data_IF_314398199105
#
_entry.id   IF_314398199105
#
_cell.length_a   1.000
_cell.length_b   1.000
_cell.length_c   1.000
_cell.angle_alpha   90.00
_cell.angle_beta   90.00
_cell.angle_gamma   90.00
#
_symmetry.space_group_name_H-M   'P 1'
#
loop_
_entity.id
_entity.type
_entity.pdbx_description
1 polymer ?
#
# COMPACT_ATOMS: atom_id res chain seq x y z
N UNK A 1 -51.42 -67.26 -31.74
CA UNK A 1 -51.00 -65.96 -32.20
C UNK A 1 -49.81 -66.55 -31.10
N UNK A 2 -48.33 -66.93 -31.42
CA UNK A 2 -47.29 -66.91 -30.86
C UNK A 2 -46.43 -65.64 -30.34
N UNK A 3 -45.60 -65.15 -29.85
CA UNK A 3 -44.38 -64.56 -29.72
C UNK A 3 -43.73 -64.48 -28.51
N UNK A 4 -42.68 -65.52 -28.59
CA UNK A 4 -41.50 -65.98 -27.44
C UNK A 4 -40.55 -64.61 -28.04
N UNK A 5 -39.69 -64.10 -27.17
CA UNK A 5 -38.56 -63.25 -27.62
C UNK A 5 -37.68 -62.85 -26.56
N UNK A 6 -36.81 -63.51 -25.95
CA UNK A 6 -35.34 -63.46 -26.30
C UNK A 6 -34.97 -62.21 -25.01
N UNK A 7 -33.82 -62.24 -24.72
CA UNK A 7 -32.87 -63.18 -24.72
C UNK A 7 -31.85 -62.94 -22.91
N UNK A 8 -31.59 -63.98 -22.50
CA UNK A 8 -30.12 -64.00 -21.69
C UNK A 8 -28.61 -63.78 -22.81
N UNK A 9 -27.98 -62.90 -22.09
CA UNK A 9 -26.83 -63.09 -22.75
C UNK A 9 -26.26 -61.73 -21.59
N UNK A 10 -25.26 -62.45 -20.99
CA UNK A 10 -23.87 -61.42 -20.56
C UNK A 10 -22.95 -62.26 -19.76
N UNK A 11 -22.35 -63.45 -20.98
CA UNK A 11 -20.76 -63.76 -20.18
C UNK A 11 -20.06 -62.39 -20.53
N UNK A 12 -19.35 -62.30 -19.20
CA UNK A 12 -17.85 -61.95 -19.01
C UNK A 12 -17.17 -62.80 -18.49
N UNK A 13 -16.24 -63.64 -19.30
CA UNK A 13 -14.98 -64.62 -18.61
C UNK A 13 -14.13 -62.76 -18.04
N UNK A 14 -14.05 -63.34 -16.91
CA UNK A 14 -12.09 -62.79 -16.42
C UNK A 14 -11.48 -64.23 -16.01
N UNK A 15 -11.09 -64.64 -16.95
CA UNK A 15 -9.65 -65.35 -16.79
C UNK A 15 -8.68 -64.63 -16.11
N UNK A 16 -8.52 -64.33 -14.82
CA UNK A 16 -7.33 -63.19 -14.63
C UNK A 16 -6.20 -64.50 -14.26
N UNK A 17 -5.30 -63.94 -15.29
CA UNK A 17 -3.88 -64.67 -15.22
C UNK A 17 -3.19 -63.96 -14.42
N UNK A 18 -2.74 -64.99 -13.22
CA UNK A 18 -1.71 -64.17 -12.22
C UNK A 18 -0.36 -63.85 -13.09
N UNK A 19 -0.41 -62.82 -13.13
CA UNK A 19 1.44 -62.60 -14.09
C UNK A 19 1.61 -61.38 -13.64
N UNK A 20 2.80 -61.70 -12.45
CA UNK A 20 3.98 -60.52 -12.26
C UNK A 20 4.38 -59.25 -13.11
N UNK A 21 3.63 -58.58 -13.43
CA UNK A 21 4.14 -57.20 -14.42
C UNK A 21 4.45 -56.13 -13.63
N UNK A 22 5.49 -55.56 -13.41
CA UNK A 22 5.52 -54.37 -13.52
C UNK A 22 5.29 -53.39 -13.83
N UNK A 23 4.04 -52.83 -13.52
CA UNK A 23 2.98 -51.90 -13.84
C UNK A 23 3.72 -50.71 -13.61
N UNK A 24 3.89 -49.64 -14.21
CA UNK A 24 3.85 -48.14 -13.82
C UNK A 24 2.54 -47.16 -13.99
N UNK A 25 1.57 -48.44 -13.24
CA UNK A 25 0.40 -47.62 -12.82
C UNK A 25 0.30 -46.62 -11.60
N UNK A 26 0.52 -45.47 -12.35
CA UNK A 26 0.43 -44.17 -11.35
C UNK A 26 -0.96 -43.68 -11.50
N UNK A 27 -1.21 -44.31 -10.64
CA UNK A 27 -3.16 -44.67 -10.48
C UNK A 27 -3.30 -43.07 -10.30
N UNK A 28 -4.35 -42.17 -11.42
CA UNK A 28 -4.37 -40.36 -11.14
C UNK A 28 -5.07 -40.51 -9.80
N UNK A 29 -4.49 -39.60 -8.89
CA UNK A 29 -4.84 -39.46 -7.77
C UNK A 29 -6.22 -38.71 -7.51
N UNK A 30 -7.22 -39.40 -6.99
CA UNK A 30 -8.63 -39.12 -6.66
C UNK A 30 -8.61 -38.10 -6.34
N UNK A 31 -9.61 -36.85 -7.04
CA UNK A 31 -9.79 -35.52 -6.61
C UNK A 31 -10.59 -35.15 -5.00
N UNK A 32 -10.41 -36.09 -4.36
CA UNK A 32 -10.71 -35.96 -3.41
C UNK A 32 -9.53 -36.30 -2.01
N UNK A 33 -8.69 -36.52 -2.89
CA UNK A 33 -7.09 -36.18 -1.53
C UNK A 33 -7.16 -34.91 -1.52
N UNK A 34 -6.98 -33.96 -2.46
CA UNK A 34 -6.74 -32.65 -2.39
C UNK A 34 -7.49 -31.61 -1.10
N UNK A 35 -6.45 -31.66 -0.01
CA UNK A 35 -7.07 -30.36 0.94
C UNK A 35 -8.02 -29.41 0.24
N UNK A 36 -9.17 -29.31 0.96
CA UNK A 36 -10.10 -28.39 0.11
C UNK A 36 -9.44 -26.87 0.90
N UNK A 37 -8.80 -25.94 0.39
CA UNK A 37 -8.28 -24.74 1.43
C UNK A 37 -9.48 -24.12 1.59
N UNK A 38 -9.75 -23.95 2.88
CA UNK A 38 -10.48 -23.32 3.65
C UNK A 38 -11.35 -22.33 3.13
N UNK A 39 -12.34 -21.73 3.12
CA UNK A 39 -12.86 -20.56 2.13
C UNK A 39 -12.05 -19.08 2.99
N UNK A 40 -11.88 -19.20 4.22
CA UNK A 40 -11.31 -18.46 4.66
C UNK A 40 -9.43 -17.97 4.30
N UNK A 41 -9.07 -18.89 3.52
CA UNK A 41 -7.68 -18.95 3.14
C UNK A 41 -7.94 -18.35 2.10
N UNK A 42 -8.74 -18.72 0.84
CA UNK A 42 -9.10 -17.56 -0.26
C UNK A 42 -9.25 -15.91 -0.10
N UNK A 43 -9.71 -15.49 1.00
CA UNK A 43 -10.62 -14.49 1.44
C UNK A 43 -8.86 -14.08 1.88
N UNK A 44 -8.05 -14.38 2.93
CA UNK A 44 -7.34 -13.97 3.46
C UNK A 44 -6.37 -13.29 2.60
N UNK A 45 -5.92 -14.39 1.58
CA UNK A 45 -5.07 -14.12 0.30
C UNK A 45 -5.67 -12.86 -1.18
N UNK A 46 -6.87 -12.46 -1.11
CA UNK A 46 -7.34 -11.27 -1.65
C UNK A 46 -6.52 -9.63 -0.69
N UNK A 47 -6.96 -10.40 0.46
CA UNK A 47 -6.76 -9.15 1.41
C UNK A 47 -5.46 -8.89 1.71
N UNK A 48 -4.54 -9.93 2.11
CA UNK A 48 -3.20 -9.49 1.72
C UNK A 48 -2.56 -8.78 0.51
N UNK A 49 -3.32 -9.20 -0.95
CA UNK A 49 -3.11 -8.41 -1.96
C UNK A 49 -3.21 -6.57 -1.86
N UNK A 50 -4.67 -6.97 -1.60
CA UNK A 50 -5.15 -5.37 -1.10
C UNK A 50 -4.41 -4.61 -0.27
N UNK A 51 -3.62 -5.42 0.79
CA UNK A 51 -3.70 -3.97 1.77
C UNK A 51 -1.98 -3.69 1.38
N UNK A 52 -0.98 -4.94 0.28
CA UNK A 52 0.04 -4.36 -0.19
C UNK A 52 0.04 -3.21 -1.57
N UNK A 53 -1.04 -3.17 -2.16
CA UNK A 53 -1.43 -1.97 -2.68
C UNK A 53 -2.10 -0.75 -2.11
N UNK A 54 -3.04 -1.33 -1.36
CA UNK A 54 -3.16 0.37 -0.39
C UNK A 54 -2.09 1.14 0.30
N UNK A 55 -1.04 -0.28 0.55
CA UNK A 55 0.29 0.88 1.22
C UNK A 55 0.77 1.63 0.52
N UNK A 56 1.02 0.73 -0.96
CA UNK A 56 2.11 1.43 -2.11
C UNK A 56 1.20 2.74 -2.74
N UNK A 57 -0.16 2.41 -2.51
CA UNK A 57 -1.04 3.92 -2.87
C UNK A 57 -0.66 5.29 -1.66
N UNK A 58 -0.75 4.54 -0.43
CA UNK A 58 -0.56 5.47 0.79
C UNK A 58 0.29 6.29 0.19
N UNK A 59 1.54 5.19 0.22
CA UNK A 59 3.26 6.14 0.40
C UNK A 59 3.40 7.17 -0.75
N UNK A 60 2.82 6.63 -1.97
CA UNK A 60 2.68 7.81 -3.33
C UNK A 60 2.07 8.66 -2.68
N UNK A 61 0.99 8.78 -1.88
CA UNK A 61 0.21 10.16 -1.65
C UNK A 61 0.97 10.63 -0.60
N UNK A 62 1.41 9.75 0.15
CA UNK A 62 2.63 10.90 1.21
C UNK A 62 3.70 11.90 0.42
N UNK A 63 3.74 11.00 -0.38
CA UNK A 63 4.91 11.22 -1.68
C UNK A 63 4.53 12.68 -2.08
N UNK A 64 3.32 12.78 -2.37
CA UNK A 64 2.06 14.19 -3.43
C UNK A 64 2.15 15.38 -2.35
N UNK A 65 1.62 14.56 -0.97
CA UNK A 65 1.58 15.31 -0.18
C UNK A 65 2.74 16.26 0.65
N UNK A 66 3.80 15.46 0.80
CA UNK A 66 4.93 16.29 1.31
C UNK A 66 5.62 16.95 0.47
N UNK A 67 5.53 16.77 -1.23
CA UNK A 67 5.81 17.92 -2.16
C UNK A 67 5.17 19.04 -2.00
N UNK A 68 3.66 19.24 -1.74
CA UNK A 68 2.61 20.12 -1.94
C UNK A 68 2.81 20.46 -0.29
N UNK A 69 2.76 20.51 0.70
CA UNK A 69 3.45 20.79 1.69
C UNK A 69 4.86 21.35 1.94
N UNK A 70 6.06 21.15 1.25
CA UNK A 70 7.44 21.62 0.98
C UNK A 70 7.10 22.78 0.39
N UNK A 71 6.55 22.56 -0.96
CA UNK A 71 5.83 23.49 -2.10
C UNK A 71 5.55 25.01 -0.90
N UNK A 72 4.47 24.76 -0.28
CA UNK A 72 3.88 25.66 0.47
C UNK A 72 4.31 26.55 1.40
N UNK A 73 5.42 25.81 2.39
CA UNK A 73 6.13 26.63 3.31
C UNK A 73 7.36 27.44 2.96
N UNK A 74 7.88 26.22 1.19
CA UNK A 74 8.85 27.01 0.52
C UNK A 74 8.25 27.99 0.16
N UNK A 75 7.17 28.36 -0.48
CA UNK A 75 6.88 29.80 -0.60
C UNK A 75 6.04 30.76 0.73
N UNK A 76 5.89 30.43 1.40
CA UNK A 76 5.56 30.88 2.57
C UNK A 76 7.31 31.53 2.99
N UNK A 77 8.25 30.86 3.30
CA UNK A 77 9.71 31.04 3.28
C UNK A 77 10.67 32.05 2.87
N UNK A 78 10.27 32.06 1.10
CA UNK A 78 10.04 32.96 0.42
C UNK A 78 8.92 34.38 0.27
N UNK A 79 8.45 34.29 0.76
CA UNK A 79 7.73 35.43 1.02
C UNK A 79 8.37 35.91 2.46
N UNK A 80 8.77 35.59 3.43
CA UNK A 80 9.41 36.11 4.60
C UNK A 80 10.58 36.59 4.55
N UNK A 81 11.28 36.21 3.50
CA UNK A 81 13.10 36.10 3.50
C UNK A 81 12.59 37.73 2.55
N UNK A 82 11.82 38.13 1.56
CA UNK A 82 11.31 39.16 0.60
C UNK A 82 10.97 40.49 1.68
N UNK A 83 10.32 39.73 2.83
CA UNK A 83 9.76 40.85 3.54
C UNK A 83 8.34 41.61 3.45
N UNK A 84 7.90 40.35 2.19
CA UNK A 84 6.41 40.36 1.92
C UNK A 84 5.30 40.10 3.19
N UNK A 85 5.00 41.05 2.96
CA UNK A 85 3.76 41.09 4.20
C UNK A 85 2.35 40.51 4.01
N UNK A 86 1.89 39.56 4.80
CA UNK A 86 0.57 38.97 4.64
C UNK A 86 -0.66 40.00 3.86
N UNK A 87 -0.43 40.96 4.01
CA UNK A 87 -1.66 42.03 3.32
C UNK A 87 -1.63 42.34 2.25
N UNK A 88 -0.34 42.44 1.26
CA UNK A 88 -0.07 42.36 0.23
C UNK A 88 -1.10 42.42 -1.39
N UNK A 89 -1.35 40.77 -1.27
CA UNK A 89 -2.00 40.39 -2.19
C UNK A 89 -3.04 39.15 -1.43
N UNK A 90 -4.52 38.90 -1.67
CA UNK A 90 -5.12 37.59 -1.96
C UNK A 90 -4.11 36.15 -1.80
N UNK A 91 -3.59 36.33 -3.14
CA UNK A 91 -2.59 35.29 -2.85
C UNK A 91 -1.62 35.03 -1.62
N UNK A 92 -0.96 36.17 -1.34
CA UNK A 92 -0.31 35.68 0.02
C UNK A 92 -0.96 35.54 1.21
N UNK A 93 -2.00 36.03 1.28
CA UNK A 93 -3.28 35.71 2.33
C UNK A 93 -3.70 34.45 2.24
N UNK A 94 -3.63 33.58 1.13
CA UNK A 94 -4.05 32.33 0.90
C UNK A 94 -2.70 31.36 1.97
N UNK A 95 -1.85 31.42 1.66
CA UNK A 95 -0.45 30.90 1.67
C UNK A 95 0.06 30.91 3.48
N UNK A 96 0.15 32.16 3.71
CA UNK A 96 -0.27 32.43 4.83
C UNK A 96 -1.07 31.58 5.91
N UNK A 97 -2.55 31.42 5.74
CA UNK A 97 -3.80 31.05 6.02
C UNK A 97 -3.44 29.70 5.79
N UNK A 98 -3.23 29.17 5.19
CA UNK A 98 -3.21 27.85 4.46
C UNK A 98 -1.70 26.86 5.62
N UNK A 99 -0.70 28.07 5.52
CA UNK A 99 0.41 27.42 6.62
C UNK A 99 0.64 28.30 7.97
N UNK A 100 -0.42 29.11 8.48
CA UNK A 100 -0.24 28.99 9.99
C UNK A 100 -0.57 27.68 10.80
N UNK A 101 -1.26 26.82 10.65
CA UNK A 101 -1.47 25.77 11.15
C UNK A 101 -0.37 24.64 11.27
N UNK A 102 0.06 24.61 10.25
CA UNK A 102 1.34 23.92 9.82
C UNK A 102 2.77 24.11 10.44
N UNK A 103 2.73 25.69 11.05
CA UNK A 103 4.08 26.13 11.48
C UNK A 103 3.81 26.28 12.83
N UNK A 104 1.84 26.40 13.07
CA UNK A 104 1.81 26.50 15.11
C UNK A 104 2.16 25.64 16.14
N UNK A 105 2.72 24.36 15.86
CA UNK A 105 3.49 23.67 16.89
C UNK A 105 4.37 24.12 16.94
N UNK A 106 5.40 24.91 16.00
CA UNK A 106 6.79 25.21 15.98
C UNK A 106 6.90 26.92 16.67
N UNK A 107 5.68 27.23 16.70
CA UNK A 107 5.61 28.42 17.08
C UNK A 107 6.59 29.32 18.16
N UNK A 108 7.40 30.27 17.94
CA UNK A 108 8.34 30.50 19.33
C UNK A 108 9.05 29.77 19.57
N UNK A 109 9.48 28.71 18.63
CA UNK A 109 10.47 27.72 19.46
C UNK A 109 11.68 28.80 18.79
N UNK A 110 12.12 29.59 17.59
CA UNK A 110 13.19 30.21 17.38
C UNK A 110 12.97 31.95 16.89
N UNK A 111 13.28 32.88 18.03
CA UNK A 111 13.48 34.01 17.42
C UNK A 111 13.65 34.06 15.71
N UNK A 112 12.33 35.20 15.05
CA UNK A 112 12.78 35.31 13.85
C UNK A 112 14.46 36.19 13.75
N UNK A 113 15.24 35.63 13.18
CA UNK A 113 16.39 36.40 12.67
C UNK A 113 16.53 37.82 12.25
N UNK A 114 16.68 39.10 11.94
CA UNK A 114 16.87 39.93 11.11
C UNK A 114 18.03 40.31 10.69
N UNK A 115 18.30 39.81 9.37
CA UNK A 115 19.60 39.90 8.71
C UNK A 115 19.56 40.66 7.37
N UNK A 116 20.16 42.23 7.48
CA UNK A 116 20.52 43.21 6.14
C UNK A 116 19.28 43.32 5.04
N UNK A 117 18.40 43.81 6.11
CA UNK A 117 16.63 44.02 5.55
C UNK A 117 15.91 42.56 5.15
N UNK A 118 16.35 41.39 5.26
CA UNK A 118 15.82 40.44 4.82
C UNK A 118 15.49 39.89 6.51
N UNK A 119 14.37 38.85 6.78
CA UNK A 119 13.77 38.63 8.05
C UNK A 119 13.94 36.97 7.78
N UNK A 120 14.80 36.23 8.27
CA UNK A 120 15.12 34.56 7.92
C UNK A 120 13.99 33.93 9.34
N UNK A 121 13.04 33.29 8.66
CA UNK A 121 12.25 32.52 9.45
C UNK A 121 12.48 31.33 9.36
N UNK A 122 13.16 31.23 11.05
CA UNK A 122 13.92 29.83 11.35
C UNK A 122 12.77 29.00 11.73
N UNK A 123 11.57 29.19 12.19
CA UNK A 123 10.61 28.63 12.44
C UNK A 123 10.03 27.54 11.40
N UNK A 124 10.01 28.74 10.22
CA UNK A 124 9.28 27.88 9.12
C UNK A 124 10.59 26.81 8.29
N UNK A 125 11.55 26.89 7.63
CA UNK A 125 13.06 25.97 8.01
C UNK A 125 13.02 25.01 8.76
N UNK A 126 12.75 24.96 9.88
CA UNK A 126 12.95 23.79 10.92
C UNK A 126 11.58 23.04 10.49
N UNK A 127 10.51 23.70 10.85
CA UNK A 127 9.48 22.96 10.22
C UNK A 127 9.31 21.97 8.63
N UNK A 128 9.87 22.68 8.07
CA UNK A 128 10.06 21.64 6.70
C UNK A 128 11.10 20.51 7.01
N UNK A 129 11.83 20.47 7.77
CA UNK A 129 13.10 19.15 8.02
C UNK A 129 12.41 17.92 8.61
N UNK A 130 11.51 18.99 9.85
CA UNK A 130 10.64 18.04 10.41
C UNK A 130 9.74 17.23 10.17
N UNK A 131 8.96 18.16 9.11
CA UNK A 131 8.00 17.46 7.93
C UNK A 131 8.64 16.32 7.27
N UNK A 132 9.67 16.50 6.40
CA UNK A 132 10.66 15.69 5.26
C UNK A 132 10.89 13.91 6.27
N UNK A 133 11.72 14.41 7.76
CA UNK A 133 12.21 13.44 8.58
C UNK A 133 11.16 12.74 8.46
N UNK A 134 10.07 13.17 9.43
CA UNK A 134 8.49 12.40 10.24
C UNK A 134 8.19 11.63 8.65
N UNK A 135 7.41 12.27 7.60
CA UNK A 135 7.22 11.88 6.22
C UNK A 135 8.40 10.30 6.14
N UNK A 136 9.70 10.55 5.99
CA UNK A 136 10.06 9.46 5.81
C UNK A 136 10.07 8.13 6.86
N UNK A 137 10.00 8.35 7.98
CA UNK A 137 9.72 7.82 9.21
C UNK A 137 8.37 6.81 8.84
N UNK A 138 7.27 7.69 8.62
CA UNK A 138 6.39 7.14 8.37
C UNK A 138 6.03 5.89 6.98
N UNK A 139 6.68 6.65 5.85
CA UNK A 139 7.12 5.75 5.00
C UNK A 139 8.06 4.71 5.15
N UNK A 140 9.04 4.37 5.61
CA UNK A 140 9.94 3.61 6.15
C UNK A 140 9.02 2.86 7.02
N UNK A 141 8.37 2.95 8.18
CA UNK A 141 6.98 2.15 8.92
C UNK A 141 6.33 1.26 8.38
N UNK A 142 5.70 2.29 6.96
CA UNK A 142 4.55 1.45 5.75
C UNK A 142 5.06 0.88 5.13
N UNK A 143 6.49 1.01 4.97
CA UNK A 143 7.47 -0.27 4.21
C UNK A 143 7.97 -1.77 4.80
N UNK A 144 8.13 -1.27 6.33
CA UNK A 144 8.47 -2.56 7.20
C UNK A 144 7.21 -2.89 7.46
N UNK A 145 6.02 -2.72 7.64
CA UNK A 145 4.48 -3.56 7.56
C UNK A 145 4.52 -4.55 6.78
N UNK A 146 4.87 -4.22 5.32
CA UNK A 146 4.61 -4.70 4.49
C UNK A 146 5.43 -6.10 3.86
N UNK A 147 6.54 -5.50 4.79
CA UNK A 147 8.09 -6.33 4.44
C UNK A 147 7.60 -7.85 5.32
N UNK A 148 7.43 -8.81 4.39
CA UNK A 148 7.27 -10.20 4.81
C UNK A 148 8.27 -10.76 5.73
N UNK A 149 8.30 -10.98 7.02
CA UNK A 149 9.43 -11.68 7.78
C UNK A 149 10.14 -12.70 6.97
N UNK A 150 11.43 -13.02 6.72
CA UNK A 150 11.48 -14.40 6.20
C UNK A 150 11.65 -15.18 7.41
#
# INVERSE_FOLDING_TARGET
MQRWNNAGTNSTSYDQATEAGFNPTTIPIPFSYFPQPSRWQRFLRGFERFCIVLVRKVNQLLGFVLLLLILLLLTRFLLHLFNITTNVNLFTRGVFWMSNPLIAPFDHLFPSVPYRGHSIDMTTLVSMGIYILATILVRKFLKLLVTKPE
#
